data_IF_624620371627
#
_entry.id   IF_624620371627
#
_cell.length_a   1.000
_cell.length_b   1.000
_cell.length_c   1.000
_cell.angle_alpha   90.00
_cell.angle_beta   90.00
_cell.angle_gamma   90.00
#
_symmetry.space_group_name_H-M   'P 1'
#
loop_
_entity.id
_entity.type
_entity.pdbx_description
1 polymer ?
#
# COMPACT_ATOMS: atom_id res chain seq x y z
N UNK A 1 -33.22 40.70 -3.15
CA UNK A 1 -31.90 40.15 -3.10
C UNK A 1 -32.05 38.78 -3.19
N UNK A 2 -32.15 38.34 -4.06
CA UNK A 2 -32.34 36.87 -4.38
C UNK A 2 -30.92 35.70 -3.90
N UNK A 3 -31.20 35.45 -3.07
CA UNK A 3 -29.40 34.38 -2.38
C UNK A 3 -29.42 33.23 -4.01
N UNK A 4 -28.02 33.59 -4.39
CA UNK A 4 -28.26 32.16 -5.44
C UNK A 4 -27.52 31.19 -4.59
N UNK A 5 -28.51 29.96 -4.72
CA UNK A 5 -27.97 29.03 -3.22
C UNK A 5 -27.09 28.48 -4.32
N UNK A 6 -25.93 28.16 -3.44
CA UNK A 6 -24.53 27.22 -3.71
C UNK A 6 -24.58 25.99 -3.90
N UNK A 7 -25.16 25.40 -4.81
CA UNK A 7 -25.60 24.06 -5.28
C UNK A 7 -24.00 23.27 -4.97
N UNK A 8 -24.21 23.14 -3.74
CA UNK A 8 -22.89 22.00 -3.16
C UNK A 8 -22.68 20.40 -3.80
N UNK A 9 -21.75 20.98 -4.41
CA UNK A 9 -21.71 19.60 -5.61
C UNK A 9 -21.28 18.81 -4.47
N UNK A 10 -21.83 17.69 -5.33
CA UNK A 10 -21.51 15.83 -4.91
C UNK A 10 -20.61 15.64 -4.71
N UNK A 11 -20.05 15.42 -3.57
CA UNK A 11 -18.60 14.97 -3.81
C UNK A 11 -18.22 13.41 -4.03
N UNK A 12 -17.86 13.33 -5.24
CA UNK A 12 -16.96 11.69 -5.72
C UNK A 12 -15.87 11.83 -5.01
N UNK A 13 -15.92 10.83 -4.47
CA UNK A 13 -14.68 10.32 -3.79
C UNK A 13 -13.69 9.27 -4.88
N UNK A 14 -12.72 9.54 -5.16
CA UNK A 14 -11.72 8.97 -6.48
C UNK A 14 -11.80 7.69 -6.04
N UNK A 15 -11.39 7.21 -5.26
CA UNK A 15 -11.20 5.53 -4.47
C UNK A 15 -12.27 5.88 -2.79
N UNK A 16 -12.94 4.62 -2.38
CA UNK A 16 -13.30 4.58 -1.22
C UNK A 16 -13.04 3.15 -0.61
N UNK A 17 -12.31 3.08 0.39
CA UNK A 17 -12.31 1.67 0.96
C UNK A 17 -13.53 0.63 1.04
N UNK A 18 -13.84 -0.36 0.59
CA UNK A 18 -14.01 -1.32 0.74
C UNK A 18 -14.06 -2.00 2.48
N UNK A 19 -14.95 -2.43 3.06
CA UNK A 19 -14.90 -3.70 4.38
C UNK A 19 -16.04 -4.50 4.41
N UNK A 20 -16.10 -5.27 4.73
CA UNK A 20 -16.17 -6.78 4.54
C UNK A 20 -16.42 -7.12 6.26
N UNK A 21 -17.51 -7.74 6.48
CA UNK A 21 -17.93 -8.40 8.39
C UNK A 21 -16.19 -8.69 9.18
N UNK A 22 -15.72 -9.62 8.44
CA UNK A 22 -14.64 -10.09 9.21
C UNK A 22 -13.78 -9.44 9.71
N UNK A 23 -13.28 -8.06 9.31
CA UNK A 23 -12.76 -6.39 10.26
C UNK A 23 -12.41 -6.98 11.19
N UNK A 24 -13.71 -6.50 11.88
CA UNK A 24 -14.32 -6.70 13.07
C UNK A 24 -13.73 -7.90 13.99
N UNK A 25 -13.65 -8.70 13.42
CA UNK A 25 -13.25 -10.34 14.35
C UNK A 25 -11.92 -10.17 14.53
N UNK A 26 -11.27 -9.85 13.40
CA UNK A 26 -9.94 -9.96 13.82
C UNK A 26 -9.41 -8.33 14.69
N UNK A 27 -9.46 -7.44 14.50
CA UNK A 27 -9.83 -6.62 15.70
C UNK A 27 -10.26 -6.86 17.15
N UNK A 28 -11.55 -7.34 17.18
CA UNK A 28 -12.00 -7.92 18.50
C UNK A 28 -10.61 -8.53 18.95
N UNK A 29 -10.71 -9.79 18.01
CA UNK A 29 -9.66 -10.73 18.57
C UNK A 29 -8.31 -10.47 19.29
N UNK A 30 -7.66 -9.61 18.46
CA UNK A 30 -6.21 -8.72 18.91
C UNK A 30 -6.98 -7.57 20.38
N UNK A 31 -7.84 -7.28 20.47
CA UNK A 31 -8.19 -6.84 21.40
C UNK A 31 -8.41 -7.28 22.91
N UNK A 32 -8.89 -8.57 22.70
CA UNK A 32 -9.58 -9.77 23.45
C UNK A 32 -8.33 -10.14 23.62
N UNK A 33 -7.15 -10.20 23.12
CA UNK A 33 -5.89 -10.95 23.63
C UNK A 33 -4.90 -9.86 24.20
N UNK A 34 -5.47 -8.36 24.18
CA UNK A 34 -4.23 -7.81 24.87
C UNK A 34 -3.72 -7.28 23.71
N UNK A 35 -3.39 -8.13 22.46
CA UNK A 35 -1.92 -7.48 21.70
C UNK A 35 -2.39 -6.95 20.17
N UNK A 36 -2.00 -5.72 20.77
CA UNK A 36 -2.51 -4.04 19.79
C UNK A 36 -1.18 -3.62 19.35
N UNK A 37 -0.62 -4.62 18.57
CA UNK A 37 1.42 -4.37 18.33
C UNK A 37 1.77 -4.32 16.92
N UNK A 38 2.38 -4.05 16.56
CA UNK A 38 3.08 -4.14 14.92
C UNK A 38 3.34 -5.46 14.98
N UNK A 39 3.86 -6.60 15.67
CA UNK A 39 3.98 -8.08 15.11
C UNK A 39 2.90 -8.57 16.25
N UNK A 40 2.87 -9.65 15.79
CA UNK A 40 2.33 -10.46 16.26
C UNK A 40 1.21 -11.62 15.85
N UNK A 41 0.33 -12.38 16.14
CA UNK A 41 -0.37 -13.87 15.18
C UNK A 41 -1.17 -12.79 14.09
N UNK A 42 -1.95 -11.95 13.88
CA UNK A 42 -2.53 -11.47 12.42
C UNK A 42 -2.01 -11.23 11.82
N UNK A 43 -0.57 -10.24 12.12
CA UNK A 43 1.03 -10.33 10.78
C UNK A 43 0.80 -12.05 10.85
N UNK A 44 1.54 -12.61 11.47
CA UNK A 44 2.33 -13.76 11.43
C UNK A 44 0.90 -14.59 10.25
N UNK A 45 -0.11 -14.86 10.56
CA UNK A 45 -1.19 -15.62 9.64
C UNK A 45 -1.30 -14.61 8.54
N UNK A 46 -1.34 -13.62 7.91
CA UNK A 46 -1.29 -12.87 6.99
C UNK A 46 0.00 -13.42 6.13
N UNK A 47 1.08 -13.31 6.79
CA UNK A 47 2.11 -13.76 5.69
C UNK A 47 1.96 -15.33 5.33
N UNK A 48 1.80 -16.16 6.65
CA UNK A 48 1.23 -17.64 6.01
C UNK A 48 0.21 -17.90 4.85
N UNK A 49 -0.12 -16.90 5.17
CA UNK A 49 -1.64 -17.12 4.16
C UNK A 49 -1.10 -16.42 2.62
N UNK A 50 -0.21 -15.17 2.75
CA UNK A 50 0.17 -15.06 1.36
C UNK A 50 1.36 -15.93 1.04
N UNK A 51 2.32 -16.60 1.57
CA UNK A 51 2.71 -18.09 1.56
C UNK A 51 2.19 -18.31 0.49
N UNK A 52 0.98 -19.30 1.09
CA UNK A 52 0.46 -20.26 0.83
C UNK A 52 -0.52 -19.99 -0.10
N UNK A 53 -0.83 -19.09 -0.56
CA UNK A 53 -1.57 -18.81 -1.86
C UNK A 53 -0.61 -18.59 -3.18
N UNK A 54 0.86 -17.69 -2.69
CA UNK A 54 1.48 -17.84 -3.85
C UNK A 54 2.81 -18.72 -3.78
N UNK A 55 2.27 -19.84 -3.35
CA UNK A 55 3.20 -21.26 -3.66
C UNK A 55 4.16 -21.19 -2.38
N UNK A 56 4.76 -22.61 -2.14
CA UNK A 56 5.47 -22.89 -0.78
C UNK A 56 6.54 -22.29 -0.65
N UNK A 57 7.50 -22.04 -1.86
CA UNK A 57 8.99 -21.61 -1.92
C UNK A 57 8.85 -20.48 -1.94
N UNK A 58 7.52 -19.09 -1.32
CA UNK A 58 7.85 -17.96 -1.43
C UNK A 58 7.72 -17.24 -0.06
N UNK A 59 8.36 -16.08 0.50
CA UNK A 59 8.19 -15.45 1.68
C UNK A 59 7.29 -14.04 1.12
N UNK A 60 6.56 -14.15 2.60
CA UNK A 60 5.99 -12.65 2.47
C UNK A 60 5.87 -12.41 3.63
N UNK A 61 6.58 -10.29 3.84
CA UNK A 61 6.46 -9.89 4.31
C UNK A 61 5.45 -8.48 5.18
N UNK A 62 4.90 -8.45 5.59
CA UNK A 62 3.68 -7.47 6.34
C UNK A 62 4.59 -6.37 6.14
N UNK A 63 4.03 -5.12 5.26
CA UNK A 63 4.48 -3.96 6.16
C UNK A 63 3.75 -2.95 6.50
N UNK A 64 4.16 -1.95 7.03
CA UNK A 64 3.27 -1.13 7.55
C UNK A 64 2.42 0.28 6.69
N UNK A 65 2.90 -0.03 5.27
CA UNK A 65 2.05 0.40 3.86
C UNK A 65 2.94 0.04 2.76
N UNK A 66 2.30 0.49 1.78
CA UNK A 66 2.54 0.04 0.27
C UNK A 66 3.64 0.43 0.04
N UNK A 67 4.08 1.74 0.32
CA UNK A 67 5.23 2.75 0.21
C UNK A 67 6.49 2.04 1.01
N UNK A 68 5.89 1.72 2.04
CA UNK A 68 7.30 0.75 2.73
C UNK A 68 7.57 -0.66 2.07
N UNK A 69 6.67 -1.27 1.51
CA UNK A 69 6.77 -2.35 0.50
C UNK A 69 7.60 -2.11 -0.25
N UNK A 70 6.72 -1.34 -1.16
CA UNK A 70 7.70 -0.49 -2.42
C UNK A 70 8.88 0.06 -2.34
N UNK A 71 9.78 0.38 -1.28
CA UNK A 71 10.71 1.06 -1.09
C UNK A 71 11.99 -0.32 -0.71
N UNK A 72 11.54 -1.14 0.55
CA UNK A 72 12.05 -2.18 0.26
C UNK A 72 12.13 -2.91 -0.59
N UNK A 73 10.90 -3.26 -1.72
CA UNK A 73 11.49 -3.89 -3.25
C UNK A 73 12.29 -2.88 -4.09
N UNK A 74 12.56 -2.12 -4.18
CA UNK A 74 13.16 -0.84 -4.81
C UNK A 74 15.00 -1.29 -4.35
N UNK A 75 14.74 -1.48 -3.17
CA UNK A 75 16.02 -1.53 -2.10
C UNK A 75 16.51 -2.73 -2.74
N UNK A 76 15.90 -4.15 -2.61
CA UNK A 76 16.03 -5.33 -2.76
C UNK A 76 16.48 -5.50 -4.38
N UNK A 77 16.01 -5.06 -4.81
CA UNK A 77 15.84 -4.78 -6.86
C UNK A 77 17.85 -4.21 -6.89
N UNK A 78 18.09 -3.36 -5.53
CA UNK A 78 19.75 -3.05 -6.00
C UNK A 78 19.62 -1.39 -6.62
N UNK A 79 18.51 -0.92 -6.36
CA UNK A 79 18.54 0.55 -6.96
C UNK A 79 19.49 1.33 -6.26
N UNK A 80 19.95 1.82 -7.25
CA UNK A 80 21.25 3.03 -6.09
C UNK A 80 21.47 4.46 -7.07
N UNK A 81 21.80 5.47 -6.15
CA UNK A 81 21.82 6.71 -7.10
C UNK A 81 22.02 7.01 -8.17
N UNK A 82 21.80 7.44 -9.27
CA UNK A 82 21.74 7.66 -10.77
C UNK A 82 21.03 6.69 -11.70
N UNK A 83 20.85 5.90 -11.24
CA UNK A 83 20.44 4.40 -11.71
C UNK A 83 18.79 5.00 -12.06
N UNK A 84 18.34 4.59 -13.59
CA UNK A 84 17.15 5.01 -13.98
C UNK A 84 16.11 3.98 -13.69
N UNK A 85 14.97 4.34 -13.66
CA UNK A 85 13.50 3.68 -13.54
C UNK A 85 12.80 3.88 -13.77
N UNK A 86 12.18 2.76 -14.99
CA UNK A 86 11.01 2.76 -15.55
C UNK A 86 9.56 3.01 -14.73
N UNK A 87 8.79 3.85 -14.40
CA UNK A 87 7.83 3.77 -14.16
C UNK A 87 6.27 4.32 -15.04
N UNK A 88 5.31 3.75 -14.35
CA UNK A 88 4.23 4.03 -15.59
C UNK A 88 3.73 5.57 -14.64
N UNK A 89 2.89 6.62 -15.37
CA UNK A 89 3.00 7.58 -15.40
C UNK A 89 1.26 7.46 -14.80
N UNK A 90 0.53 6.85 -14.75
CA UNK A 90 -0.39 6.21 -14.67
C UNK A 90 -0.82 5.44 -12.80
N UNK A 91 -0.17 6.16 -11.51
CA UNK A 91 0.01 5.50 -10.76
C UNK A 91 -0.15 6.64 -9.69
N UNK A 92 -0.32 6.07 -8.53
CA UNK A 92 -0.44 6.72 -7.27
C UNK A 92 1.14 7.18 -7.09
N UNK A 93 1.36 8.28 -6.21
CA UNK A 93 2.86 8.97 -6.58
C UNK A 93 3.72 8.13 -5.72
N UNK A 94 2.71 7.52 -4.47
CA UNK A 94 4.05 6.59 -3.38
C UNK A 94 4.64 5.23 -4.35
N UNK A 95 3.84 4.59 -5.46
CA UNK A 95 4.66 4.08 -6.10
C UNK A 95 6.47 4.42 -6.83
N UNK A 96 5.99 5.69 -6.70
CA UNK A 96 7.45 6.59 -7.52
C UNK A 96 8.71 7.04 -6.76
N UNK A 97 7.71 7.23 -5.41
CA UNK A 97 8.92 8.19 -4.79
C UNK A 97 9.76 7.30 -4.07
N UNK A 98 9.86 5.96 -3.90
CA UNK A 98 11.10 5.21 -3.06
C UNK A 98 11.95 5.05 -4.12
N UNK A 99 11.79 5.28 -5.42
CA UNK A 99 12.73 5.41 -6.36
C UNK A 99 13.77 6.57 -6.10
N UNK A 100 13.08 7.87 -5.91
CA UNK A 100 13.91 8.84 -5.51
C UNK A 100 14.47 8.79 -4.08
N UNK A 101 14.16 7.86 -3.29
CA UNK A 101 14.59 7.85 -1.51
C UNK A 101 15.77 6.85 -1.64
N UNK A 102 16.02 5.86 -2.43
CA UNK A 102 17.45 5.41 -2.91
C UNK A 102 18.53 6.17 -4.19
N UNK A 103 17.97 7.48 -4.96
CA UNK A 103 18.77 8.16 -5.67
C UNK A 103 18.54 7.97 -7.22
N UNK A 104 17.15 7.37 -7.13
CA UNK A 104 17.31 7.06 -8.68
C UNK A 104 16.77 7.98 -9.46
N UNK A 105 16.58 8.38 -10.40
CA UNK A 105 15.75 9.18 -11.54
C UNK A 105 14.66 8.45 -11.97
N UNK A 106 13.69 8.37 -11.94
CA UNK A 106 12.42 8.16 -12.18
C UNK A 106 12.16 8.62 -14.02
N UNK A 107 11.78 7.26 -14.91
CA UNK A 107 11.67 7.93 -16.01
C UNK A 107 10.32 7.29 -16.41
N UNK A 108 9.02 8.37 -16.72
CA UNK A 108 7.58 8.53 -16.61
C UNK A 108 7.70 7.23 -18.32
N UNK A 109 6.43 6.18 -18.05
CA UNK A 109 6.25 5.41 -19.53
C UNK A 109 4.66 5.47 -19.27
N UNK A 110 3.93 5.88 -20.68
CA UNK A 110 2.79 5.75 -20.61
C UNK A 110 2.58 4.77 -20.29
N UNK A 111 1.20 4.73 -20.25
CA UNK A 111 0.63 3.16 -19.89
C UNK A 111 -0.87 3.29 -20.72
N UNK A 112 -0.92 2.26 -21.69
CA UNK A 112 -2.40 2.58 -22.91
C UNK A 112 -3.36 0.97 -22.36
#
# INVERSE_FOLDING_TARGET
>A
MKVVGIFMAKHIPLATPTTYSEEMKFIKEAFDRNWVAPLGFNCDAFEQELCGYLGQEQYALATCSGTAALHLAVKLAGVKSGDVVLCSDLTFAATVNPVTYEGGIQVFVDSE
#
